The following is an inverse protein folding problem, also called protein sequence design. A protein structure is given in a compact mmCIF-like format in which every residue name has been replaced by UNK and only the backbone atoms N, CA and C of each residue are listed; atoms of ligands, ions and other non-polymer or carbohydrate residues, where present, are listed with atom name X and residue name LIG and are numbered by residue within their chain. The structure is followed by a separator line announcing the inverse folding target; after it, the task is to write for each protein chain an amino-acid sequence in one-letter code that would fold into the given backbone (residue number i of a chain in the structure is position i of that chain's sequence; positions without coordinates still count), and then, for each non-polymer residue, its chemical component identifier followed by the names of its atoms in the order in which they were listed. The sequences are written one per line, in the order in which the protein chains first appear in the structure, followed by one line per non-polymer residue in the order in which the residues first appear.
data_IF_235558350049
#
_entry.id   IF_235558350049
#
_cell.length_a   1.000
_cell.length_b   1.000
_cell.length_c   1.000
_cell.angle_alpha   90.00
_cell.angle_beta   90.00
_cell.angle_gamma   90.00
#
_symmetry.space_group_name_H-M   'P 1'
#
loop_
_entity.id
_entity.type
_entity.pdbx_description
1 polymer ?
#
# COMPACT_ATOMS: atom_id res chain seq x y z
N UNK A 1 11.26 6.85 24.55
CA UNK A 1 9.87 6.96 24.30
C UNK A 1 9.22 6.35 25.14
N UNK A 2 7.98 7.24 26.08
CA UNK A 2 7.78 6.77 27.12
C UNK A 2 6.45 6.06 26.65
N UNK A 3 6.05 5.17 27.53
CA UNK A 3 4.49 4.54 27.02
C UNK A 3 3.50 5.24 27.62
N UNK A 4 2.11 5.10 27.43
CA UNK A 4 1.26 5.48 27.70
C UNK A 4 0.62 4.92 29.34
N UNK A 5 1.59 3.46 29.56
CA UNK A 5 1.02 2.64 30.88
C UNK A 5 2.62 1.69 30.88
N UNK A 6 2.52 1.12 31.80
CA UNK A 6 3.17 0.10 32.05
C UNK A 6 2.80 -1.01 31.65
N UNK A 7 3.63 -1.99 31.73
CA UNK A 7 3.36 -3.48 31.25
C UNK A 7 1.95 -3.94 31.28
N UNK A 8 1.65 -4.01 32.99
CA UNK A 8 0.46 -4.74 33.56
C UNK A 8 -0.73 -3.40 32.71
N UNK A 9 -0.96 -2.38 32.34
CA UNK A 9 -2.03 -1.84 32.24
C UNK A 9 -2.03 -1.63 30.67
N UNK A 10 -0.44 -1.98 29.77
CA UNK A 10 -0.55 -2.06 28.16
C UNK A 10 -1.51 -3.58 28.16
N UNK A 11 -1.36 -4.67 28.83
CA UNK A 11 -1.83 -5.75 28.51
C UNK A 11 -3.91 -5.22 28.80
N UNK A 12 -4.13 -4.45 29.61
CA UNK A 12 -5.62 -4.58 29.58
C UNK A 12 -6.00 -3.17 28.31
N UNK A 13 -5.26 -2.78 27.69
CA UNK A 13 -5.18 -1.75 26.90
C UNK A 13 -6.41 -2.82 25.66
N UNK A 14 -7.27 -1.59 25.12
CA UNK A 14 -8.19 -2.19 24.05
C UNK A 14 -7.83 -2.48 22.37
N UNK A 15 -7.34 -4.09 22.61
CA UNK A 15 -6.60 -3.75 21.18
C UNK A 15 -6.91 -3.02 19.84
N UNK A 16 -8.51 -3.10 19.76
CA UNK A 16 -9.15 -2.19 18.35
C UNK A 16 -8.56 -0.89 18.40
N UNK A 17 -8.75 -0.27 19.19
CA UNK A 17 -8.59 0.95 19.32
C UNK A 17 -6.80 1.22 18.62
N UNK A 18 -6.04 0.34 19.77
CA UNK A 18 -4.44 0.68 19.43
C UNK A 18 -4.10 0.65 17.89
N UNK A 19 -5.14 -0.95 17.22
CA UNK A 19 -4.68 -1.29 16.03
C UNK A 19 -5.31 -0.39 15.03
N UNK A 20 -6.42 0.01 14.80
CA UNK A 20 -7.13 1.58 14.36
C UNK A 20 -6.31 2.67 14.32
N UNK A 21 -5.18 3.25 15.69
CA UNK A 21 -5.13 4.42 15.91
C UNK A 21 -3.58 3.88 14.56
N UNK A 22 -3.13 2.82 14.70
CA UNK A 22 -1.59 2.44 14.24
C UNK A 22 -2.00 2.03 12.94
N UNK A 23 -2.81 1.74 12.61
CA UNK A 23 -3.34 1.50 11.07
C UNK A 23 -3.45 3.12 10.62
N UNK A 24 -4.08 4.17 11.30
CA UNK A 24 -4.65 5.58 10.95
C UNK A 24 -3.01 6.39 10.59
N UNK A 25 -2.57 6.00 11.51
CA UNK A 25 -1.31 7.12 11.48
C UNK A 25 -0.21 6.49 10.46
N UNK A 26 -0.48 4.94 10.47
CA UNK A 26 1.05 4.78 9.28
C UNK A 26 0.27 4.74 7.91
N UNK A 27 -0.87 4.42 7.60
CA UNK A 27 -1.59 4.56 6.27
C UNK A 27 -1.71 6.44 5.95
N UNK A 28 -1.85 7.26 7.07
CA UNK A 28 -1.67 8.59 6.75
C UNK A 28 0.02 9.12 6.56
N UNK A 29 0.73 8.55 7.18
CA UNK A 29 2.11 9.33 6.85
C UNK A 29 2.73 8.42 5.48
N UNK A 30 2.15 7.29 5.05
CA UNK A 30 2.38 6.77 3.48
C UNK A 30 1.52 8.05 2.47
N UNK A 31 0.27 7.93 2.85
CA UNK A 31 -0.23 8.69 1.85
C UNK A 31 0.34 10.33 1.53
N UNK A 32 0.82 10.31 2.78
CA UNK A 32 1.43 11.98 2.93
C UNK A 32 2.45 12.20 1.71
N UNK A 33 3.47 10.60 1.89
CA UNK A 33 4.38 10.61 1.14
C UNK A 33 3.79 10.74 -0.41
N UNK A 34 2.97 9.97 -0.52
CA UNK A 34 2.57 9.66 -1.91
C UNK A 34 2.07 10.93 -2.70
N UNK A 35 1.22 11.72 -2.14
CA UNK A 35 1.08 13.19 -2.05
C UNK A 35 2.00 14.24 -2.88
N UNK A 36 2.84 14.15 -2.46
CA UNK A 36 4.30 14.54 -2.66
C UNK A 36 4.60 14.33 -4.09
N UNK A 37 4.32 13.68 -4.56
CA UNK A 37 4.10 13.10 -5.87
C UNK A 37 3.41 12.77 -6.96
N UNK A 38 2.09 13.78 -6.36
CA UNK A 38 0.28 14.04 -6.97
C UNK A 38 0.07 12.59 -7.46
N UNK A 39 0.37 11.78 -6.17
CA UNK A 39 0.04 10.19 -6.15
C UNK A 39 -0.99 10.08 -5.10
N UNK A 40 -2.01 9.02 -5.10
CA UNK A 40 -2.78 8.18 -3.97
C UNK A 40 -2.37 6.54 -4.01
N UNK A 41 -3.17 5.89 -3.42
CA UNK A 41 -2.85 4.50 -3.01
C UNK A 41 -3.33 3.64 -4.56
N UNK A 42 -4.17 4.02 -5.32
CA UNK A 42 -4.88 2.97 -6.58
C UNK A 42 -3.74 3.55 -7.77
N UNK A 43 -3.33 5.11 -8.18
CA UNK A 43 -2.27 4.97 -9.31
C UNK A 43 -1.03 4.49 -8.84
N UNK A 44 -0.68 4.48 -7.55
CA UNK A 44 0.81 4.02 -7.12
C UNK A 44 0.83 2.49 -7.30
N UNK A 45 -0.76 1.64 -6.66
CA UNK A 45 -0.68 0.31 -6.69
C UNK A 45 -0.65 -0.13 -8.15
N UNK A 46 -1.46 0.42 -9.30
CA UNK A 46 -1.37 0.56 -10.62
C UNK A 46 0.01 0.53 -11.28
N UNK A 47 0.69 1.58 -11.09
CA UNK A 47 2.00 1.79 -10.86
C UNK A 47 3.36 0.43 -10.73
N UNK A 48 3.14 -0.20 -9.84
CA UNK A 48 3.82 -1.11 -9.24
C UNK A 48 3.56 -2.71 -9.82
N UNK A 49 2.12 -2.41 -10.52
CA UNK A 49 1.53 -3.44 -10.87
C UNK A 49 2.72 -3.87 -12.67
N UNK A 50 2.37 -2.61 -12.97
CA UNK A 50 3.42 -2.28 -14.55
C UNK A 50 4.91 -2.41 -14.58
N UNK A 51 5.20 -2.73 -13.26
CA UNK A 51 6.76 -2.91 -12.86
C UNK A 51 7.54 -3.73 -12.89
N UNK A 52 6.28 -4.85 -12.84
CA UNK A 52 7.15 -6.74 -13.66
C UNK A 52 5.97 -6.89 -14.94
N UNK A 53 5.63 -5.74 -15.82
CA UNK A 53 5.16 -6.16 -16.98
C UNK A 53 6.31 -6.18 -17.68
N UNK A 54 5.96 -7.54 -18.99
CA UNK A 54 6.80 -7.57 -19.83
C UNK A 54 6.99 -6.57 -20.82
N UNK A 55 7.72 -7.10 -22.19
CA UNK A 55 7.40 -6.01 -23.40
C UNK A 55 6.43 -5.88 -23.87
N UNK A 56 5.58 -6.87 -23.65
CA UNK A 56 4.03 -6.88 -24.26
C UNK A 56 3.05 -5.95 -23.41
N UNK A 57 3.35 -5.51 -21.88
CA UNK A 57 2.84 -4.68 -21.05
C UNK A 57 1.67 -5.86 -20.48
N UNK A 58 1.10 -5.33 -19.42
CA UNK A 58 0.06 -6.53 -18.31
C UNK A 58 -1.50 -5.85 -19.25
N UNK A 59 -2.11 -6.82 -19.52
CA UNK A 59 -3.68 -6.79 -19.68
C UNK A 59 -4.25 -5.82 -18.70
N UNK A 60 -5.32 -4.61 -19.26
CA UNK A 60 -5.50 -3.95 -17.67
C UNK A 60 -6.59 -4.28 -17.25
N UNK A 61 -7.58 -5.12 -17.75
CA UNK A 61 -8.17 -6.30 -16.43
C UNK A 61 -7.57 -6.86 -16.01
N UNK A 62 -6.61 -7.71 -16.11
CA UNK A 62 -5.88 -8.72 -15.06
C UNK A 62 -5.35 -7.65 -14.12
N UNK A 63 -4.46 -6.61 -14.09
CA UNK A 63 -4.53 -5.17 -13.41
C UNK A 63 -5.40 -5.12 -12.06
N UNK A 64 -7.03 -5.00 -12.93
CA UNK A 64 -8.27 -4.54 -12.33
C UNK A 64 -8.34 -5.89 -11.67
N UNK A 65 -8.52 -7.30 -12.00
CA UNK A 65 -8.75 -7.89 -10.95
C UNK A 65 -7.80 -8.46 -10.06
N UNK A 66 -6.63 -8.41 -10.19
CA UNK A 66 -5.24 -8.12 -9.29
C UNK A 66 -5.34 -7.17 -7.85
N UNK A 67 -5.62 -6.10 -8.03
CA UNK A 67 -5.78 -5.12 -7.76
C UNK A 67 -7.49 -4.99 -7.08
N UNK A 68 -8.57 -5.80 -7.34
CA UNK A 68 -9.45 -5.80 -6.87
C UNK A 68 -9.66 -6.08 -5.01
N UNK A 69 -8.96 -7.19 -4.80
CA UNK A 69 -9.02 -7.69 -3.67
C UNK A 69 -7.89 -6.34 -2.19
N UNK A 70 -7.82 -5.44 -3.03
CA UNK A 70 -7.34 -4.63 -2.25
C UNK A 70 -8.23 -3.51 -1.69
N UNK A 71 -8.93 -3.76 -0.40
CA UNK A 71 -9.71 -3.12 0.35
C UNK A 71 -10.57 -1.89 -0.47
N UNK A 72 -11.92 -2.49 -1.26
CA UNK A 72 -12.58 -1.59 -1.80
C UNK A 72 -12.24 -0.64 -3.06
N UNK A 73 -10.66 -1.15 -3.43
CA UNK A 73 -10.55 0.16 -4.44
C UNK A 73 -11.17 -0.27 -5.46
N UNK A 74 -11.72 -1.26 -5.97
CA UNK A 74 -11.90 -2.07 -7.41
C UNK A 74 -13.00 -0.95 -8.34
N UNK A 75 -13.83 -0.32 -7.51
CA UNK A 75 -14.97 0.34 -8.07
C UNK A 75 -14.46 1.79 -8.63
N UNK A 76 -13.20 2.29 -7.96
CA UNK A 76 -12.27 3.45 -8.64
C UNK A 76 -11.21 3.18 -9.33
N UNK A 77 -10.78 2.33 -9.59
CA UNK A 77 -9.37 1.30 -10.44
C UNK A 77 -9.56 1.89 -12.13
N UNK A 78 -10.69 1.84 -12.41
CA UNK A 78 -11.05 2.03 -13.77
C UNK A 78 -10.49 3.73 -14.43
N UNK A 79 -11.04 4.44 -13.67
CA UNK A 79 -10.83 5.93 -13.81
C UNK A 79 -9.21 6.52 -13.53
N UNK A 80 -8.57 5.87 -12.11
CA UNK A 80 -7.64 6.12 -11.87
C UNK A 80 -6.63 5.86 -12.96
N UNK A 81 -6.92 4.86 -13.83
CA UNK A 81 -5.63 4.11 -14.99
C UNK A 81 -5.88 5.44 -15.98
N UNK A 82 -7.26 5.49 -16.27
CA UNK A 82 -7.19 6.56 -17.20
C UNK A 82 -6.87 8.16 -16.82
N UNK A 83 -7.01 8.42 -15.39
CA UNK A 83 -5.79 9.46 -14.89
C UNK A 83 -4.52 9.44 -15.31
N UNK A 84 -3.74 8.02 -15.12
CA UNK A 84 -2.81 7.78 -15.39
C UNK A 84 -2.28 7.83 -16.75
N UNK A 85 -2.96 7.56 -17.75
CA UNK A 85 -2.89 7.54 -19.33
C UNK A 85 -3.05 9.17 -19.67
N UNK A 86 -3.91 9.88 -18.81
CA UNK A 86 -4.16 11.40 -19.57
C UNK A 86 -2.84 12.21 -19.03
N UNK A 87 -2.20 11.78 -18.01
CA UNK A 87 -0.93 12.28 -17.52
C UNK A 87 0.13 11.47 -18.25
N UNK A 88 0.55 10.68 -19.14
CA UNK A 88 1.31 10.19 -19.79
C UNK A 88 2.21 9.39 -19.12
N UNK A 89 1.89 9.13 -18.11
CA UNK A 89 2.33 8.04 -17.22
C UNK A 89 2.53 6.77 -17.67
N UNK A 90 1.11 6.48 -17.92
CA UNK A 90 1.29 4.79 -18.63
C UNK A 90 0.58 4.84 -19.96
N UNK A 91 0.04 4.01 -21.15
CA UNK A 91 -0.21 4.06 -22.09
C UNK A 91 -0.79 2.90 -22.54
N UNK A 92 -1.72 2.72 -23.09
CA UNK A 92 -3.05 1.17 -23.46
C UNK A 92 -2.71 1.27 -24.84
N UNK A 93 -2.78 -0.23 -25.13
CA UNK A 93 -2.28 -0.24 -26.62
C UNK A 93 -3.81 -0.85 -27.20
N UNK A 94 -4.12 -0.84 -28.57
CA UNK A 94 -5.22 -1.39 -28.96
C UNK A 94 -5.96 -2.63 -28.56
N UNK A 95 -5.04 -3.69 -27.76
CA UNK A 95 -5.39 -4.80 -27.23
C UNK A 95 -5.37 -4.72 -25.72
N UNK A 96 -5.64 -3.81 -25.13
CA UNK A 96 -6.20 -3.07 -23.87
C UNK A 96 -4.92 -3.46 -22.97
N UNK A 97 -3.88 -3.37 -23.56
CA UNK A 97 -2.47 -3.45 -22.61
C UNK A 97 -1.92 -2.51 -22.15
N UNK A 98 -1.76 -2.16 -20.79
CA UNK A 98 -1.09 -1.37 -19.95
C UNK A 98 0.49 -1.34 -20.10
N UNK A 99 1.23 -0.35 -20.18
CA UNK A 99 2.53 0.01 -20.44
C UNK A 99 2.72 1.07 -19.47
N UNK A 100 4.40 1.16 -18.81
CA UNK A 100 4.33 2.56 -18.13
C UNK A 100 5.34 3.33 -18.82
N UNK A 101 5.06 4.27 -19.20
CA UNK A 101 6.47 5.32 -19.85
C UNK A 101 7.50 5.20 -19.52
N UNK A 102 8.80 6.03 -19.56
CA UNK A 102 9.40 6.35 -19.56
C UNK A 102 9.57 7.54 -18.40
N UNK A 103 8.57 8.37 -18.16
CA UNK A 103 8.05 9.45 -17.12
C UNK A 103 7.34 8.61 -16.02
N UNK A 104 6.42 7.79 -16.46
CA UNK A 104 6.08 7.01 -15.59
C UNK A 104 7.16 5.83 -14.92
N UNK A 105 8.13 5.71 -15.01
CA UNK A 105 9.20 4.87 -14.49
C UNK A 105 9.73 6.28 -13.92
N UNK A 106 10.10 7.39 -13.86
CA UNK A 106 11.51 8.04 -13.39
C UNK A 106 10.07 8.57 -12.30
N UNK A 107 8.88 9.00 -12.19
CA UNK A 107 7.77 9.19 -10.99
C UNK A 107 7.61 8.19 -10.07
N UNK A 108 7.57 7.15 -10.54
CA UNK A 108 7.31 5.82 -9.58
C UNK A 108 9.02 5.79 -8.67
N UNK A 109 9.99 5.64 -9.01
CA UNK A 109 11.48 5.94 -8.70
C UNK A 109 11.16 6.51 -7.65
N UNK A 110 11.39 7.95 -7.80
CA UNK A 110 11.07 9.00 -6.80
C UNK A 110 10.05 8.86 -5.67
N UNK A 111 8.75 8.57 -5.77
CA UNK A 111 8.00 8.12 -5.08
C UNK A 111 8.47 6.57 -4.30
N UNK A 112 9.00 5.72 -4.97
CA UNK A 112 9.62 4.99 -4.41
C UNK A 112 10.05 5.19 -3.05
N UNK A 113 11.70 5.84 -3.84
CA UNK A 113 11.91 6.36 -2.62
C UNK A 113 11.61 7.32 -1.40
N UNK A 114 10.68 8.11 -1.76
CA UNK A 114 9.86 8.68 -0.24
C UNK A 114 9.28 7.83 0.09
N UNK A 115 8.14 6.94 -0.15
CA UNK A 115 7.70 6.04 0.22
C UNK A 115 8.54 5.19 1.07
N UNK A 116 9.53 4.40 0.80
CA UNK A 116 10.60 3.60 1.20
C UNK A 116 11.12 4.28 2.78
N UNK A 117 11.61 5.64 2.19
CA UNK A 117 11.48 6.55 3.77
C UNK A 117 10.58 7.10 4.85
N UNK A 118 9.55 6.76 4.33
CA UNK A 118 8.53 7.04 5.04
C UNK A 118 8.23 5.23 5.69
N UNK A 119 8.12 4.07 4.84
CA UNK A 119 8.54 2.85 5.98
C UNK A 119 9.50 2.55 6.94
N UNK A 120 10.56 3.59 6.46
CA UNK A 120 11.66 3.29 7.58
C UNK A 120 11.61 4.30 8.97
N UNK A 121 11.03 5.56 8.69
CA UNK A 121 10.45 6.23 9.71
C UNK A 121 9.48 5.70 10.58
N UNK A 122 8.26 4.70 10.02
CA UNK A 122 7.58 3.99 10.77
C UNK A 122 8.50 2.59 11.48
N UNK A 123 9.25 2.26 11.31
CA UNK A 123 10.05 1.58 11.96
C UNK A 123 11.22 1.92 12.34
N UNK A 124 11.23 2.64 12.74
CA UNK A 124 12.45 3.45 13.54
C UNK A 124 12.24 3.14 14.75
N UNK A 125 13.87 2.23 15.46
CA UNK A 125 13.75 2.23 16.90
C UNK A 125 12.86 0.78 17.02
N UNK A 126 12.36 -0.12 16.44
CA UNK A 126 11.85 -1.27 16.00
C UNK A 126 12.39 -2.46 15.70
N UNK A 127 12.85 -3.43 16.61
CA UNK A 127 13.85 -4.23 16.32
C UNK A 127 12.76 -5.50 15.25
N UNK A 128 13.36 -6.54 14.11
CA UNK A 128 12.56 -6.97 13.78
C UNK A 128 11.83 -8.05 14.55
N UNK A 129 12.22 -8.53 15.59
CA UNK A 129 12.06 -9.73 16.52
C UNK A 129 10.49 -9.12 16.66
N UNK A 130 10.29 -7.66 17.27
CA UNK A 130 9.34 -7.08 17.96
C UNK A 130 8.68 -6.99 17.03
N UNK A 131 8.72 -6.25 15.81
CA UNK A 131 7.54 -6.10 14.68
C UNK A 131 7.21 -7.50 14.17
N UNK A 132 7.72 -8.37 14.02
CA UNK A 132 7.16 -9.92 13.52
C UNK A 132 6.27 -10.20 14.60
N UNK A 133 6.98 -9.75 16.00
CA UNK A 133 5.62 -10.73 16.96
C UNK A 133 4.79 -9.80 17.48
N UNK A 134 4.27 -8.29 16.95
CA UNK A 134 3.33 -7.78 16.89
C UNK A 134 2.64 -8.11 15.89
N UNK A 135 2.99 -8.61 14.57
CA UNK A 135 2.45 -9.00 13.30
C UNK A 135 1.54 -10.72 13.61
N UNK A 136 2.27 -11.50 14.12
CA UNK A 136 2.16 -12.77 14.61
C UNK A 136 1.02 -12.73 15.70
N UNK A 137 1.20 -11.84 16.53
CA UNK A 137 -0.31 -11.86 17.59
C UNK A 137 -1.16 -11.34 16.88
N UNK A 138 -1.60 -9.83 15.86
CA UNK A 138 -2.55 -9.70 15.01
C UNK A 138 -3.19 -10.71 14.06
N UNK A 139 -2.33 -11.50 13.43
CA UNK A 139 -2.66 -12.33 12.68
C UNK A 139 -3.51 -13.21 13.56
N UNK A 140 -2.90 -13.93 14.66
CA UNK A 140 -3.93 -14.90 15.31
C UNK A 140 -5.04 -14.05 15.79
N UNK A 141 -5.20 -12.80 16.32
CA UNK A 141 -6.66 -12.39 16.39
C UNK A 141 -7.32 -11.90 15.54
N UNK A 142 -7.09 -12.07 14.48
CA UNK A 142 -7.77 -11.90 13.20
C UNK A 142 -8.42 -13.25 12.83
N UNK A 143 -7.77 -14.51 13.10
CA UNK A 143 -7.96 -15.88 12.80
C UNK A 143 -8.57 -16.26 14.33
N UNK A 144 -8.56 -16.43 15.21
CA UNK A 144 -9.47 -16.55 16.40
C UNK A 144 -10.83 -15.78 16.31
N UNK A 145 -11.27 -14.92 15.28
CA UNK A 145 -12.13 -14.11 15.50
C UNK A 145 -12.88 -14.83 13.66
N UNK A 146 -12.33 -15.42 13.39
CA UNK A 146 -12.97 -15.61 11.81
C UNK A 146 -12.84 -14.36 10.89
N UNK A 147 -12.18 -13.82 10.79
CA UNK A 147 -11.16 -12.24 9.82
C UNK A 147 -10.32 -12.81 8.80
N UNK A 148 -10.91 -12.64 8.09
CA UNK A 148 -9.32 -12.50 6.51
C UNK A 148 -8.93 -11.18 6.81
N UNK A 149 -7.57 -11.46 6.64
CA UNK A 149 -6.64 -10.57 6.09
C UNK A 149 -6.04 -10.87 4.72
N UNK A 150 -5.79 -9.84 3.70
CA UNK A 150 -5.23 -10.28 1.94
C UNK A 150 -3.68 -10.36 2.82
N UNK A 151 -2.98 -11.48 2.24
CA UNK A 151 -1.87 -12.08 2.31
C UNK A 151 -1.83 -12.63 1.01
N UNK A 152 -0.60 -12.08 0.39
CA UNK A 152 -0.06 -12.65 -1.18
C UNK A 152 -0.72 -14.10 -1.19
#
# INVERSE_FOLDING_TARGET
MDYSHDDAGLARQPIGYWSWAAYDATVTHIRAALAEHNLTQPPWWVLNQLTEADEQGRPRAEVVAMLRGYLNVGDSLEPEIDGLIARGLVTEDPTTRLRMTPEGHALRAEAAERVGRAIADIHTGIPDEEYVAALKVLQRMIHNVGGNAWHH
#
